data_IF_585121450711
#
_entry.id   IF_585121450711
#
_cell.length_a   1.000
_cell.length_b   1.000
_cell.length_c   1.000
_cell.angle_alpha   90.00
_cell.angle_beta   90.00
_cell.angle_gamma   90.00
#
_symmetry.space_group_name_H-M   'P 1'
#
loop_
_entity.id
_entity.type
_entity.pdbx_description
1 polymer ?
#
# COMPACT_ATOMS: atom_id res chain seq x y z
N UNK A 1 5.93 -1.32 9.20
CA UNK A 1 5.88 -0.35 8.19
C UNK A 1 6.33 -1.13 6.69
N UNK A 2 5.64 -1.53 5.68
CA UNK A 2 5.86 -1.55 4.60
C UNK A 2 6.98 -0.79 3.63
N UNK A 3 7.71 -1.46 3.54
CA UNK A 3 9.01 -1.38 2.11
C UNK A 3 9.14 -1.58 1.13
N UNK A 4 9.53 -0.62 -0.15
CA UNK A 4 10.17 -1.58 -1.65
C UNK A 4 11.21 -1.80 -1.52
N UNK A 5 12.10 -2.87 -1.81
CA UNK A 5 13.73 -2.66 -1.76
C UNK A 5 13.98 -3.51 -3.48
N UNK A 6 14.53 -2.58 -4.27
CA UNK A 6 15.19 -3.47 -5.37
C UNK A 6 16.06 -4.58 -5.00
N UNK A 7 15.53 -6.09 -5.56
CA UNK A 7 16.34 -7.17 -5.29
C UNK A 7 17.19 -7.50 -6.42
N UNK A 8 16.62 -7.30 -8.28
CA UNK A 8 17.57 -7.20 -9.11
C UNK A 8 17.49 -6.15 -9.83
N UNK A 9 18.21 -5.93 -10.98
CA UNK A 9 18.20 -5.02 -11.83
C UNK A 9 16.37 -5.22 -12.82
N UNK A 10 15.71 -4.82 -12.63
CA UNK A 10 14.04 -4.91 -13.10
C UNK A 10 13.60 -6.12 -11.98
N UNK A 11 13.39 -6.04 -10.86
CA UNK A 11 12.91 -6.73 -9.93
C UNK A 11 13.19 -5.76 -8.75
N UNK A 12 11.57 -5.89 -8.08
CA UNK A 12 11.50 -5.40 -6.87
C UNK A 12 10.46 -6.12 -5.77
N UNK A 13 11.18 -6.03 -4.11
CA UNK A 13 10.36 -6.85 -3.69
C UNK A 13 9.68 -6.24 -2.55
N UNK A 14 8.41 -6.21 -2.27
CA UNK A 14 7.54 -5.56 -1.26
C UNK A 14 7.37 -6.52 0.11
N UNK A 15 7.58 -5.78 1.40
CA UNK A 15 7.95 -6.62 2.31
C UNK A 15 7.71 -5.48 3.49
N UNK A 16 7.78 -6.16 4.69
CA UNK A 16 7.94 -5.69 6.39
C UNK A 16 9.54 -5.84 6.75
N UNK A 17 9.92 -5.10 7.47
CA UNK A 17 10.13 -6.10 8.98
C UNK A 17 10.22 -6.68 9.75
N UNK A 18 10.26 -7.69 10.52
CA UNK A 18 9.68 -8.51 11.55
C UNK A 18 10.42 -7.45 13.21
N UNK A 19 9.76 -8.09 14.14
CA UNK A 19 9.80 -7.69 15.50
C UNK A 19 11.54 -7.97 15.91
N UNK A 20 11.85 -8.89 14.82
CA UNK A 20 13.17 -9.72 14.76
C UNK A 20 14.56 -9.03 14.57
N UNK A 21 13.79 -8.17 13.51
CA UNK A 21 14.67 -7.30 12.28
C UNK A 21 15.25 -7.98 10.96
N UNK A 22 13.77 -8.91 10.55
CA UNK A 22 14.52 -9.95 9.54
C UNK A 22 13.29 -9.69 8.35
N UNK A 23 14.14 -9.31 7.10
CA UNK A 23 13.41 -8.25 6.22
C UNK A 23 12.54 -9.82 5.47
N UNK A 24 11.69 -9.75 5.69
CA UNK A 24 10.16 -10.57 4.87
C UNK A 24 9.52 -10.33 4.02
N UNK A 25 9.77 -10.70 2.98
CA UNK A 25 8.86 -10.35 1.89
C UNK A 25 8.21 -11.15 1.10
N UNK A 26 6.92 -9.89 1.11
CA UNK A 26 5.76 -10.53 0.97
C UNK A 26 5.15 -10.87 -0.40
N UNK A 27 5.89 -9.88 -1.72
CA UNK A 27 5.45 -9.86 -2.95
C UNK A 27 6.66 -9.40 -4.13
N UNK A 28 6.88 -9.99 -5.00
CA UNK A 28 7.65 -10.05 -5.46
C UNK A 28 7.53 -9.27 -7.17
N UNK A 29 7.66 -8.22 -7.60
CA UNK A 29 7.43 -7.01 -8.81
C UNK A 29 8.52 -6.94 -9.58
N UNK A 30 7.86 -6.46 -11.36
CA UNK A 30 9.18 -6.31 -12.17
C UNK A 30 8.94 -4.73 -12.70
N UNK A 31 7.96 -4.38 -12.17
CA UNK A 31 8.11 -2.72 -11.71
C UNK A 31 8.00 -1.87 -10.32
N UNK A 32 8.67 -0.88 -10.62
CA UNK A 32 8.62 0.21 -9.27
C UNK A 32 7.54 0.51 -8.86
N UNK A 33 6.18 0.98 -9.99
CA UNK A 33 5.35 1.48 -9.69
C UNK A 33 4.44 0.54 -8.84
N UNK A 34 4.25 -0.87 -9.38
CA UNK A 34 3.33 -1.85 -8.66
C UNK A 34 3.83 -2.03 -7.50
N UNK A 35 5.28 -1.81 -7.12
CA UNK A 35 5.81 -2.34 -5.79
C UNK A 35 5.17 -1.32 -4.93
N UNK A 36 5.49 -0.08 -5.29
CA UNK A 36 5.04 1.12 -4.34
C UNK A 36 3.96 0.97 -4.36
N UNK A 37 3.24 1.16 -4.92
CA UNK A 37 1.70 0.68 -5.09
C UNK A 37 1.01 -0.04 -3.86
N UNK A 38 2.03 -1.36 -3.91
CA UNK A 38 1.36 -2.43 -2.91
C UNK A 38 2.09 -2.00 -1.61
N UNK A 39 3.43 -1.66 -1.18
CA UNK A 39 3.71 -1.26 -0.08
C UNK A 39 3.01 0.34 0.43
N UNK A 40 2.67 0.96 -0.22
CA UNK A 40 1.65 1.91 0.08
C UNK A 40 0.61 1.49 0.59
N UNK A 41 -0.49 0.67 -0.16
CA UNK A 41 -1.36 -0.06 -0.05
C UNK A 41 -1.71 -1.31 1.33
N UNK A 42 -1.08 -1.55 1.67
CA UNK A 42 -0.13 -2.27 2.79
C UNK A 42 0.19 -1.60 3.81
N UNK A 43 0.94 -0.46 4.01
CA UNK A 43 0.61 0.43 4.43
C UNK A 43 -0.40 1.18 5.42
N UNK A 44 -1.69 1.16 5.06
CA UNK A 44 -2.78 1.32 5.33
C UNK A 44 -3.31 2.14 4.69
N UNK A 45 -2.54 2.38 3.05
CA UNK A 45 -3.15 3.26 2.10
C UNK A 45 -4.44 2.59 1.67
N UNK A 46 -5.37 2.86 2.03
CA UNK A 46 -6.86 2.96 1.81
C UNK A 46 -7.10 3.91 1.26
N UNK A 47 -7.33 3.95 -0.05
CA UNK A 47 -7.83 5.44 -0.80
C UNK A 47 -9.12 4.90 -0.44
N UNK A 48 -10.03 5.60 0.24
CA UNK A 48 -11.49 5.55 0.45
C UNK A 48 -12.28 5.85 -0.64
N UNK A 49 -12.33 3.98 -1.18
CA UNK A 49 -13.43 3.61 -1.72
C UNK A 49 -14.62 3.81 -1.15
N UNK A 50 -15.00 5.16 -0.97
CA UNK A 50 -16.94 5.46 -0.82
C UNK A 50 -17.36 4.40 -0.01
N UNK A 51 -17.57 4.75 1.71
CA UNK A 51 -18.97 4.82 2.47
C UNK A 51 -19.34 5.90 1.33
N UNK A 52 -20.18 6.53 1.06
CA UNK A 52 -21.51 6.43 0.75
C UNK A 52 -22.21 7.17 1.93
N UNK A 53 -23.51 8.61 1.49
CA UNK A 53 -24.14 8.64 2.69
C UNK A 53 -23.35 10.06 3.37
N UNK A 54 -23.97 10.83 2.81
CA UNK A 54 -24.74 12.03 3.56
C UNK A 54 -25.09 12.97 2.37
N UNK A 55 -25.78 13.13 1.17
CA UNK A 55 -26.34 14.71 0.79
C UNK A 55 -27.66 13.94 1.10
N UNK A 56 -28.59 13.97 2.12
CA UNK A 56 -29.84 13.78 3.09
C UNK A 56 -29.54 14.66 4.54
N UNK A 57 -29.49 15.64 4.31
CA UNK A 57 -29.55 16.48 5.41
C UNK A 57 -29.02 17.96 4.85
N UNK A 58 -30.33 19.13 5.05
CA UNK A 58 -31.52 19.69 5.08
C UNK A 58 -31.63 20.94 4.21
N UNK A 59 -32.93 20.98 4.28
CA UNK A 59 -33.31 22.37 3.58
C UNK A 59 -32.79 23.73 4.15
N UNK A 60 -32.64 24.67 3.65
CA UNK A 60 -32.66 25.89 3.81
C UNK A 60 -32.09 26.85 2.74
N UNK A 61 -33.64 27.07 2.36
CA UNK A 61 -34.15 28.63 2.51
C UNK A 61 -35.64 28.95 1.49
#
# INVERSE_FOLDING_TARGET
>A
MYSYIKTEPGQWSVGDFTEEGEWRAESVWYTPEEAAERAHWLNGGKTPVTDDDEATSNGQR
#
